data_IF_129117157881
#
_entry.id   IF_129117157881
#
_cell.length_a   1.000
_cell.length_b   1.000
_cell.length_c   1.000
_cell.angle_alpha   90.00
_cell.angle_beta   90.00
_cell.angle_gamma   90.00
#
_symmetry.space_group_name_H-M   'P 1'
#
loop_
_entity.id
_entity.type
_entity.pdbx_description
1 polymer ?
#
# COMPACT_ATOMS: atom_id res chain seq x y z
N UNK A 1 8.24 1.44 -11.04
CA UNK A 1 7.70 2.21 -10.20
C UNK A 1 8.70 1.95 -9.11
N UNK A 2 9.56 2.60 -8.52
CA UNK A 2 9.97 2.11 -7.26
C UNK A 2 9.56 3.08 -6.26
N UNK A 3 9.30 2.80 -4.66
CA UNK A 3 8.34 3.50 -4.08
C UNK A 3 9.68 2.75 -2.89
N UNK A 4 10.29 3.71 -2.07
CA UNK A 4 10.33 3.20 -0.06
C UNK A 4 9.52 4.09 0.30
N UNK A 5 9.07 3.57 1.73
CA UNK A 5 8.82 3.96 2.59
C UNK A 5 9.72 3.41 4.32
N UNK A 6 9.77 4.38 4.57
CA UNK A 6 10.89 4.61 5.99
C UNK A 6 9.67 5.36 6.98
N UNK A 7 9.57 4.42 8.56
CA UNK A 7 8.98 4.53 9.68
C UNK A 7 9.75 4.16 10.62
N UNK A 8 9.41 5.03 11.58
CA UNK A 8 10.16 5.00 12.68
C UNK A 8 9.44 4.88 14.20
N UNK A 9 9.72 4.01 15.06
CA UNK A 9 8.68 3.52 16.21
C UNK A 9 9.69 4.70 17.32
N UNK A 10 8.74 5.24 18.05
CA UNK A 10 8.95 6.22 19.23
C UNK A 10 8.25 5.68 20.27
N UNK A 11 9.26 5.65 21.28
CA UNK A 11 8.87 4.68 22.95
C UNK A 11 8.60 5.94 23.69
N UNK A 12 7.54 5.82 24.37
CA UNK A 12 7.67 6.60 25.57
C UNK A 12 8.32 6.39 26.39
N UNK A 13 8.43 7.32 27.22
CA UNK A 13 9.51 7.04 28.39
C UNK A 13 8.76 6.90 30.16
N UNK A 14 7.95 7.22 29.93
CA UNK A 14 7.24 6.86 31.06
C UNK A 14 6.49 5.41 31.00
N UNK A 15 6.04 5.57 29.95
CA UNK A 15 4.99 4.03 29.87
C UNK A 15 5.68 2.92 28.38
N UNK A 16 6.74 2.17 29.74
CA UNK A 16 7.64 0.86 28.34
C UNK A 16 6.82 -0.07 27.47
N UNK A 17 5.55 0.16 27.57
CA UNK A 17 4.45 -0.46 27.01
C UNK A 17 3.70 0.55 25.70
N UNK A 18 4.32 2.00 25.80
CA UNK A 18 3.52 2.75 24.75
C UNK A 18 4.62 2.61 23.77
N UNK A 19 4.19 2.69 22.54
CA UNK A 19 4.87 3.38 21.11
C UNK A 19 3.62 4.29 20.39
N UNK A 20 4.34 4.93 19.33
CA UNK A 20 3.89 5.56 18.33
C UNK A 20 5.05 5.45 17.13
N UNK A 21 4.40 5.01 15.97
CA UNK A 21 5.07 5.24 15.06
C UNK A 21 4.82 6.53 13.43
N UNK A 22 6.12 7.06 13.56
CA UNK A 22 6.04 8.12 12.64
C UNK A 22 6.40 7.53 11.47
N UNK A 23 6.11 8.40 10.35
CA UNK A 23 6.58 8.30 8.88
C UNK A 23 7.05 9.55 8.70
N UNK A 24 8.54 8.84 8.21
CA UNK A 24 9.91 9.59 8.63
C UNK A 24 10.24 10.27 7.07
N UNK A 25 10.15 9.34 6.52
CA UNK A 25 10.35 9.40 4.66
C UNK A 25 9.31 8.48 3.88
N UNK A 26 9.62 8.93 2.68
CA UNK A 26 8.97 8.41 1.50
C UNK A 26 9.17 8.98 -0.12
N UNK A 27 10.09 7.54 -0.81
CA UNK A 27 10.52 8.55 -1.81
C UNK A 27 9.83 7.47 -3.23
N UNK A 28 9.17 8.34 -4.58
CA UNK A 28 8.42 7.60 -5.11
C UNK A 28 9.36 7.90 -6.02
N UNK A 29 10.05 6.72 -7.22
CA UNK A 29 10.61 7.20 -8.31
C UNK A 29 9.62 6.49 -10.21
N UNK A 30 9.10 7.96 -10.19
CA UNK A 30 8.52 8.03 -11.26
C UNK A 30 9.24 8.32 -12.56
N UNK A 31 8.91 7.98 -13.72
CA UNK A 31 9.29 8.65 -14.81
C UNK A 31 8.52 8.72 -16.34
N UNK A 32 7.82 9.92 -16.27
CA UNK A 32 7.00 9.24 -17.40
C UNK A 32 8.25 9.63 -18.70
N UNK A 33 7.98 8.78 -19.76
CA UNK A 33 8.86 8.46 -21.32
C UNK A 33 8.18 9.57 -21.42
N UNK A 34 9.11 10.88 -22.15
CA UNK A 34 8.44 11.67 -23.29
C UNK A 34 7.74 13.14 -22.35
N UNK A 35 7.96 13.63 -21.10
CA UNK A 35 7.48 14.90 -20.77
C UNK A 35 7.77 15.88 -21.41
N UNK A 36 8.70 16.31 -22.47
CA UNK A 36 8.75 17.48 -23.33
C UNK A 36 7.92 16.82 -25.07
N UNK A 37 7.49 15.50 -25.66
CA UNK A 37 6.86 15.35 -26.02
C UNK A 37 4.98 15.67 -25.76
N UNK A 38 5.07 15.40 -24.73
CA UNK A 38 3.48 15.71 -24.21
C UNK A 38 3.42 17.55 -24.12
N UNK A 39 4.29 18.35 -23.76
CA UNK A 39 4.34 19.85 -23.66
C UNK A 39 4.30 20.00 -24.99
N UNK A 40 5.56 19.40 -26.00
CA UNK A 40 5.14 20.08 -27.34
C UNK A 40 3.68 19.57 -28.32
N UNK A 41 3.10 18.52 -27.43
CA UNK A 41 1.44 18.17 -28.08
C UNK A 41 0.44 18.96 -27.40
N UNK A 42 0.67 19.76 -26.55
CA UNK A 42 0.04 20.95 -25.66
C UNK A 42 -0.92 21.98 -26.26
N UNK A 43 -1.91 21.89 -26.55
CA UNK A 43 -2.58 23.01 -26.73
C UNK A 43 -2.56 24.36 -25.89
N UNK A 44 -2.83 25.93 -26.99
CA UNK A 44 -2.41 26.95 -25.99
C UNK A 44 -3.71 27.12 -24.76
N UNK A 45 -3.15 27.92 -24.11
CA UNK A 45 -4.58 27.58 -22.76
C UNK A 45 -4.62 27.01 -21.94
N UNK A 46 -4.00 25.50 -22.39
CA UNK A 46 -4.35 24.89 -21.09
C UNK A 46 -2.77 24.33 -20.27
N UNK A 47 -3.39 24.08 -19.09
CA UNK A 47 -2.43 23.15 -18.15
C UNK A 47 -2.78 21.59 -17.71
N UNK A 48 -1.26 21.11 -17.56
CA UNK A 48 -1.23 19.51 -17.31
C UNK A 48 -0.47 19.43 -16.30
N UNK A 49 -0.65 18.22 -15.72
CA UNK A 49 0.13 17.81 -14.56
C UNK A 49 1.04 16.83 -15.09
N UNK A 50 2.37 17.09 -14.60
CA UNK A 50 3.50 15.92 -15.63
C UNK A 50 4.24 15.17 -14.60
N UNK A 51 4.83 13.87 -14.56
CA UNK A 51 5.83 13.49 -13.65
C UNK A 51 7.13 13.26 -14.61
N UNK A 52 8.22 14.19 -13.47
CA UNK A 52 9.62 14.00 -14.63
C UNK A 52 10.81 13.57 -13.39
N UNK A 53 11.49 12.62 -13.44
CA UNK A 53 12.40 12.13 -12.46
C UNK A 53 11.87 12.52 -10.65
N UNK A 54 11.17 11.55 -10.39
CA UNK A 54 10.63 12.00 -9.17
C UNK A 54 10.48 13.28 -8.79
N UNK A 55 9.22 14.04 -9.51
CA UNK A 55 8.86 15.30 -9.14
C UNK A 55 7.81 15.49 -10.40
N UNK A 56 6.99 16.36 -9.48
CA UNK A 56 5.56 16.60 -10.32
C UNK A 56 5.64 18.04 -10.65
N UNK A 57 5.20 18.28 -12.02
CA UNK A 57 5.65 19.49 -12.61
C UNK A 57 4.10 20.25 -13.22
N UNK A 58 3.27 21.05 -12.48
CA UNK A 58 2.29 21.78 -13.59
C UNK A 58 2.90 22.71 -14.83
N UNK A 59 2.44 21.92 -15.85
CA UNK A 59 3.22 22.73 -17.38
C UNK A 59 1.74 23.44 -17.64
N UNK A 60 2.17 24.93 -18.19
CA UNK A 60 0.90 25.61 -18.36
C UNK A 60 1.05 26.47 -19.45
N UNK A 61 0.53 26.42 -20.62
CA UNK A 61 1.22 26.83 -22.27
C UNK A 61 -0.45 28.00 -22.22
N UNK A 62 0.66 29.48 -21.89
CA UNK A 62 -0.45 30.34 -22.75
C UNK A 62 -0.52 30.49 -23.89
N UNK A 63 -1.60 31.54 -24.07
CA UNK A 63 -2.10 31.61 -25.60
C UNK A 63 -0.90 32.75 -26.73
N UNK A 64 0.21 33.04 -26.14
CA UNK A 64 1.46 33.50 -26.83
C UNK A 64 2.50 32.17 -26.99
N UNK A 65 2.26 30.89 -26.62
CA UNK A 65 2.61 29.61 -26.63
C UNK A 65 3.60 29.75 -26.00
N UNK A 66 3.88 30.55 -24.53
CA UNK A 66 5.15 30.30 -23.96
C UNK A 66 4.44 29.48 -22.46
N UNK A 67 5.47 28.69 -22.59
CA UNK A 67 5.46 27.26 -21.70
C UNK A 67 5.82 27.81 -20.10
N UNK A 68 5.23 27.67 -19.18
CA UNK A 68 5.27 27.79 -17.59
C UNK A 68 5.32 26.42 -17.06
N UNK A 69 6.46 25.93 -15.93
CA UNK A 69 6.89 24.78 -15.19
C UNK A 69 7.14 24.95 -14.00
N UNK A 70 5.78 24.60 -12.99
CA UNK A 70 5.76 25.07 -11.65
C UNK A 70 5.93 23.56 -10.96
N UNK A 71 6.69 23.92 -9.86
CA UNK A 71 7.22 21.90 -9.25
C UNK A 71 6.18 22.20 -8.21
N UNK A 72 4.97 21.31 -8.56
CA UNK A 72 4.10 20.89 -6.75
C UNK A 72 4.44 20.20 -5.82
N UNK A 73 5.15 19.29 -6.08
CA UNK A 73 6.10 18.26 -5.07
C UNK A 73 6.98 19.25 -4.81
N UNK A 74 6.97 19.65 -3.55
CA UNK A 74 7.88 20.83 -2.59
C UNK A 74 9.08 19.83 -1.30
N UNK A 75 7.57 18.92 -0.76
CA UNK A 75 8.18 18.39 0.46
C UNK A 75 7.70 16.57 0.17
N UNK A 76 8.68 15.66 0.61
CA UNK A 76 8.31 13.93 0.47
C UNK A 76 6.76 13.71 0.54
N UNK A 77 6.47 14.19 1.61
CA UNK A 77 4.75 13.95 2.02
C UNK A 77 3.75 14.36 0.98
N UNK A 78 4.03 15.09 0.01
CA UNK A 78 3.27 15.95 -1.00
C UNK A 78 2.91 14.57 -1.75
N UNK A 79 3.68 13.36 -2.18
CA UNK A 79 3.71 12.37 -2.91
C UNK A 79 2.48 11.47 -2.01
N UNK A 80 2.03 11.74 -0.81
CA UNK A 80 1.30 10.40 0.65
C UNK A 80 0.33 11.44 0.36
N UNK A 81 -1.04 10.39 -0.31
CA UNK A 81 -2.32 10.67 -0.35
C UNK A 81 -2.96 10.08 0.81
N UNK A 82 -2.72 8.82 1.44
CA UNK A 82 -3.26 8.22 2.53
C UNK A 82 -2.00 7.00 3.31
N UNK A 83 -2.09 7.45 4.33
CA UNK A 83 -1.17 5.74 4.96
C UNK A 83 -1.99 5.25 6.53
N UNK A 84 -1.75 4.15 6.73
CA UNK A 84 -2.24 3.13 7.72
C UNK A 84 -1.21 2.61 8.29
N UNK A 85 -1.42 2.02 9.76
CA UNK A 85 -0.64 1.29 10.54
C UNK A 85 -1.77 0.07 11.18
N UNK A 86 -1.09 -0.61 10.99
CA UNK A 86 -1.68 -2.00 12.08
C UNK A 86 -0.24 -2.74 12.57
N UNK A 87 -0.19 -2.52 14.34
CA UNK A 87 0.38 -2.75 15.38
C UNK A 87 0.85 -3.85 15.58
N UNK A 88 0.00 -4.79 15.23
CA UNK A 88 0.73 -6.85 15.08
C UNK A 88 -0.17 -7.43 14.13
N UNK A 89 0.65 -7.03 12.74
CA UNK A 89 0.98 -7.96 11.54
C UNK A 89 0.36 -9.21 11.37
N UNK A 90 1.07 -9.93 12.36
CA UNK A 90 1.49 -10.96 12.27
C UNK A 90 0.45 -11.83 12.86
N UNK A 91 -0.47 -11.27 13.71
CA UNK A 91 -1.69 -11.41 14.19
C UNK A 91 -2.88 -12.38 13.78
N UNK A 92 -2.91 -11.97 12.27
CA UNK A 92 -4.39 -13.05 11.59
C UNK A 92 -3.55 -13.36 10.07
N UNK A 93 -3.30 -14.45 10.37
CA UNK A 93 -2.93 -15.23 9.04
C UNK A 93 -4.09 -15.27 7.70
N UNK A 94 -3.56 -15.18 6.59
CA UNK A 94 -4.58 -14.97 5.53
C UNK A 94 -4.49 -16.21 5.10
N UNK A 95 -6.30 -16.88 5.36
CA UNK A 95 -6.72 -18.20 5.24
C UNK A 95 -7.57 -18.11 3.63
N UNK A 96 -7.74 -18.96 2.96
CA UNK A 96 -8.08 -19.25 1.50
C UNK A 96 -9.00 -20.56 1.78
N UNK A 97 -9.95 -20.51 0.89
CA UNK A 97 -10.92 -22.36 0.91
C UNK A 97 -10.39 -22.60 -0.13
N UNK A 98 -9.66 -23.62 -0.75
CA UNK A 98 -9.20 -24.32 -1.61
C UNK A 98 -10.05 -25.27 -2.41
N UNK A 99 -11.10 -26.08 -3.00
CA UNK A 99 -11.30 -26.86 -3.38
C UNK A 99 -11.05 -28.13 -3.47
N UNK A 100 -11.04 -29.14 -2.52
CA UNK A 100 -10.52 -30.28 -2.52
C UNK A 100 -11.04 -30.94 -3.72
N UNK A 101 -9.83 -31.28 -4.63
CA UNK A 101 -10.20 -32.21 -6.17
C UNK A 101 -11.05 -33.53 -5.51
N UNK A 102 -12.35 -33.57 -6.01
CA UNK A 102 -13.01 -34.98 -5.69
C UNK A 102 -12.54 -35.95 -7.13
N UNK A 103 -11.01 -35.94 -7.56
CA UNK A 103 -10.67 -36.79 -8.07
C UNK A 103 -11.24 -36.52 -9.86
N UNK A 104 -11.38 -35.24 -10.20
CA UNK A 104 -12.61 -34.77 -11.07
C UNK A 104 -11.63 -33.76 -12.11
N UNK A 105 -10.43 -33.52 -11.49
CA UNK A 105 -9.62 -32.76 -12.90
C UNK A 105 -7.84 -33.25 -12.41
N UNK A 106 -7.60 -34.28 -13.35
CA UNK A 106 -6.06 -34.27 -13.92
C UNK A 106 -5.84 -35.62 -14.21
N UNK A 107 -5.89 -36.93 -13.47
CA UNK A 107 -5.15 -37.95 -13.58
C UNK A 107 -6.27 -39.09 -14.39
N UNK A 108 -6.01 -39.85 -15.17
CA UNK A 108 -5.98 -41.05 -16.21
C UNK A 108 -7.43 -41.52 -15.64
N UNK A 109 -8.78 -41.64 -16.46
CA UNK A 109 -9.71 -42.30 -16.04
C UNK A 109 -9.23 -43.30 -16.51
N UNK A 110 -8.76 -44.87 -16.02
CA UNK A 110 -8.42 -45.84 -16.52
C UNK A 110 -9.97 -46.75 -17.17
N UNK A 111 -9.90 -46.70 -18.51
CA UNK A 111 -10.71 -47.24 -18.87
C UNK A 111 -11.52 -48.91 -18.76
N UNK A 112 -12.62 -48.34 -18.20
CA UNK A 112 -13.71 -49.76 -17.35
C UNK A 112 -14.08 -49.35 -16.04
N UNK A 113 -13.70 -48.65 -15.35
CA UNK A 113 -14.67 -48.17 -14.36
C UNK A 113 -15.34 -46.65 -13.90
N UNK A 114 -16.45 -47.43 -14.45
CA UNK A 114 -17.74 -46.35 -13.94
C UNK A 114 -18.22 -46.02 -12.74
N UNK A 115 -17.81 -45.06 -12.52
CA UNK A 115 -18.08 -44.32 -11.00
C UNK A 115 -19.77 -44.11 -10.68
N UNK A 116 -19.87 -44.65 -9.44
CA UNK A 116 -21.33 -44.66 -9.51
C UNK A 116 -22.21 -43.19 -9.46
N UNK A 117 -23.59 -43.48 -10.19
CA UNK A 117 -24.51 -41.82 -10.27
C UNK A 117 -25.20 -41.99 -8.66
N UNK A 118 -24.60 -41.67 -7.59
CA UNK A 118 -25.00 -40.77 -6.83
C UNK A 118 -24.50 -40.43 -5.43
N UNK A 119 -23.92 -39.05 -5.83
CA UNK A 119 -24.12 -38.35 -4.42
C UNK A 119 -23.64 -36.88 -5.31
N UNK A 120 -24.17 -35.55 -5.31
CA UNK A 120 -23.94 -34.08 -5.28
C UNK A 120 -23.22 -34.37 -3.83
N UNK A 121 -21.72 -34.72 -4.16
CA UNK A 121 -20.26 -34.27 -3.19
C UNK A 121 -20.87 -33.23 -3.31
N UNK A 122 -21.08 -32.40 -1.90
CA UNK A 122 -20.93 -31.08 -2.27
C UNK A 122 -19.00 -30.95 -2.17
N UNK A 123 -18.86 -29.65 -2.78
CA UNK A 123 -17.33 -29.24 -2.88
C UNK A 123 -16.66 -29.10 -1.99
N UNK A 124 -15.46 -30.05 -1.03
CA UNK A 124 -14.80 -29.85 0.42
C UNK A 124 -14.00 -29.54 0.17
N UNK A 125 -13.92 -28.34 1.03
CA UNK A 125 -13.10 -27.26 1.01
C UNK A 125 -12.05 -27.45 2.30
N UNK A 126 -10.72 -27.34 1.79
CA UNK A 126 -9.50 -27.18 2.89
C UNK A 126 -8.94 -25.62 2.92
N UNK A 127 -8.55 -25.64 4.59
CA UNK A 127 -8.69 -24.07 4.55
C UNK A 127 -6.66 -24.34 4.59
N UNK A 128 -6.36 -23.17 3.54
CA UNK A 128 -4.82 -23.04 3.53
C UNK A 128 -4.11 -22.45 3.45
N UNK A 129 -2.93 -21.83 4.18
CA UNK A 129 -2.84 -20.69 4.97
C UNK A 129 -1.87 -20.37 3.22
N UNK A 130 -2.27 -18.86 3.04
CA UNK A 130 -1.01 -18.38 1.82
C UNK A 130 0.01 -17.99 2.06
N UNK A 131 0.93 -18.11 3.13
CA UNK A 131 1.58 -17.39 3.41
C UNK A 131 2.01 -16.21 4.02
N UNK A 132 0.83 -15.50 3.98
CA UNK A 132 0.16 -14.16 3.86
C UNK A 132 -0.08 -13.58 5.79
N UNK A 133 -0.42 -12.44 6.20
CA UNK A 133 -1.00 -11.84 7.19
C UNK A 133 -2.19 -10.95 6.47
N UNK A 134 -3.02 -10.99 7.15
CA UNK A 134 -4.13 -9.55 6.83
C UNK A 134 -3.81 -8.01 7.31
N UNK A 135 -3.84 -7.22 7.00
CA UNK A 135 -3.51 -6.12 7.20
C UNK A 135 -4.62 -5.57 7.74
N UNK A 136 -4.36 -5.01 9.04
CA UNK A 136 -6.08 -4.80 10.04
C UNK A 136 -5.49 -3.39 10.35
N UNK A 137 -6.41 -3.08 9.82
CA UNK A 137 -5.89 -0.88 10.09
C UNK A 137 -6.79 -1.08 11.23
N UNK A 138 -5.69 -0.45 12.36
CA UNK A 138 -5.66 0.25 13.67
C UNK A 138 -6.00 1.62 13.42
N UNK A 139 -5.07 2.02 12.79
CA UNK A 139 -4.85 4.18 12.70
C UNK A 139 -4.87 3.80 11.21
N UNK A 140 -5.11 5.36 10.82
CA UNK A 140 -5.04 6.09 9.20
C UNK A 140 -4.87 7.47 8.91
N UNK A 141 -4.24 8.04 8.76
CA UNK A 141 -4.02 9.19 7.65
C UNK A 141 -4.26 9.31 6.56
N UNK A 142 -5.17 10.93 6.36
CA UNK A 142 -5.44 10.91 4.77
C UNK A 142 -5.40 12.58 4.33
N UNK A 143 -5.25 12.86 3.12
CA UNK A 143 -5.30 14.29 2.64
C UNK A 143 -6.70 14.41 2.40
N UNK A 144 -7.21 15.64 2.46
CA UNK A 144 -8.48 15.93 1.53
C UNK A 144 -8.10 17.06 0.37
N UNK A 145 -9.32 17.17 -0.40
CA UNK A 145 -9.59 17.90 -1.65
C UNK A 145 -9.20 19.75 -0.62
N UNK A 146 -9.88 19.93 0.96
CA UNK A 146 -10.26 20.66 1.52
C UNK A 146 -8.91 20.86 2.73
N UNK A 147 -8.75 19.98 2.94
CA UNK A 147 -7.62 19.49 3.97
C UNK A 147 -6.20 18.99 3.29
N UNK A 148 -5.12 19.42 3.30
CA UNK A 148 -4.01 18.89 2.63
C UNK A 148 -3.27 18.57 3.59
N UNK A 149 -3.48 18.71 4.93
CA UNK A 149 -2.18 18.86 6.52
C UNK A 149 -2.58 16.60 6.49
N UNK A 150 -1.53 16.35 6.51
CA UNK A 150 -1.13 14.99 6.69
C UNK A 150 -0.38 14.82 8.20
N UNK A 151 -1.10 14.05 9.25
CA UNK A 151 -0.60 13.48 10.23
C UNK A 151 0.27 12.22 10.13
N UNK A 152 1.56 12.67 10.53
CA UNK A 152 2.82 12.45 10.72
C UNK A 152 3.22 10.97 11.30
N UNK A 153 2.83 11.39 12.43
CA UNK A 153 2.07 10.12 13.70
C UNK A 153 1.25 9.75 14.17
N UNK A 154 1.11 8.26 14.43
CA UNK A 154 0.21 7.77 15.01
C UNK A 154 -0.10 8.17 16.18
N UNK A 155 -1.88 8.01 16.69
CA UNK A 155 -1.86 7.74 17.95
C UNK A 155 -1.13 7.08 18.76
N UNK A 156 -1.02 7.50 20.26
CA UNK A 156 -0.06 6.16 21.20
C UNK A 156 -0.70 4.92 21.28
N UNK A 157 0.16 3.96 20.91
CA UNK A 157 -0.36 2.70 21.23
C UNK A 157 0.27 1.91 22.02
N UNK A 158 -0.83 1.48 23.19
CA UNK A 158 -0.16 0.82 24.11
C UNK A 158 -0.32 -0.63 23.95
N UNK A 159 0.85 -2.21 24.70
CA UNK A 159 0.80 -2.90 24.50
C UNK A 159 0.18 -3.90 25.70
N UNK A 160 -0.32 -4.65 25.39
CA UNK A 160 -0.65 -5.86 26.89
C UNK A 160 0.55 -6.27 27.36
N UNK A 161 1.18 -6.77 26.70
CA UNK A 161 2.10 -7.75 26.64
C UNK A 161 3.56 -6.83 26.63
N UNK A 162 4.45 -7.04 27.57
CA UNK A 162 6.22 -7.26 26.92
C UNK A 162 6.49 -8.50 25.56
N UNK A 163 6.77 -8.20 24.66
CA UNK A 163 7.14 -8.64 23.56
C UNK A 163 7.75 -8.09 22.37
N UNK A 164 7.91 -8.67 21.91
CA UNK A 164 8.36 -8.36 19.97
C UNK A 164 6.98 -8.30 18.93
N UNK A 165 6.66 -7.47 18.32
CA UNK A 165 5.68 -6.92 17.62
C UNK A 165 6.53 -6.90 16.10
N UNK A 166 5.36 -6.86 14.95
CA UNK A 166 5.85 -6.73 13.87
C UNK A 166 4.67 -5.44 13.33
N UNK A 167 5.15 -4.03 13.46
CA UNK A 167 3.95 -3.17 13.19
C UNK A 167 3.73 -3.05 11.31
N UNK A 168 3.05 -3.33 10.73
CA UNK A 168 3.03 -3.11 9.47
C UNK A 168 2.41 -1.40 8.85
N UNK A 169 3.56 -0.77 8.28
CA UNK A 169 3.00 0.35 7.77
C UNK A 169 2.83 0.23 6.13
N UNK A 170 1.32 1.03 5.59
CA UNK A 170 1.33 1.00 4.25
C UNK A 170 0.85 2.32 4.12
N UNK A 171 1.34 2.81 3.17
CA UNK A 171 1.84 4.07 2.44
C UNK A 171 0.77 3.93 1.08
N UNK A 172 -0.07 4.84 0.37
CA UNK A 172 -0.85 5.25 -0.78
C UNK A 172 -0.01 6.46 -1.56
N UNK A 173 0.40 6.48 -2.50
CA UNK A 173 0.76 7.11 -3.04
C UNK A 173 -0.32 8.33 -4.02
N UNK A 174 -0.45 9.71 -4.58
CA UNK A 174 -1.18 10.54 -5.00
C UNK A 174 -1.24 9.89 -6.77
N UNK A 175 -1.05 8.96 -6.93
CA UNK A 175 -1.40 7.88 -8.13
C UNK A 175 -1.74 6.63 -7.49
N UNK A 176 -2.27 6.26 -6.23
CA UNK A 176 -2.92 5.16 -5.90
C UNK A 176 -2.36 3.79 -5.51
N UNK A 177 -0.66 3.86 -5.82
CA UNK A 177 -0.10 2.99 -5.51
C UNK A 177 0.33 2.49 -3.95
N UNK A 178 -0.06 1.23 -3.70
CA UNK A 178 0.36 0.90 -2.50
C UNK A 178 2.14 0.35 -2.00
N UNK A 179 2.62 0.60 -0.86
CA UNK A 179 3.70 0.41 -0.64
C UNK A 179 3.77 0.31 1.01
N UNK A 180 4.01 -0.94 1.41
CA UNK A 180 4.10 -1.54 2.69
C UNK A 180 5.43 -1.87 3.05
N UNK A 181 5.88 -1.26 4.11
CA UNK A 181 6.96 -1.57 5.14
C UNK A 181 6.68 -2.57 6.36
N UNK A 182 7.72 -3.22 7.07
CA UNK A 182 7.54 -4.34 8.27
C UNK A 182 8.34 -3.34 9.04
N UNK A 183 8.18 -2.64 10.38
CA UNK A 183 8.81 -2.33 11.26
C UNK A 183 8.45 -3.08 12.47
N UNK A 184 9.69 -4.15 13.04
CA UNK A 184 9.97 -4.66 14.05
C UNK A 184 9.89 -3.34 15.54
N UNK A 185 9.18 -3.82 16.26
CA UNK A 185 8.88 -3.09 17.51
C UNK A 185 9.36 -3.77 18.95
N UNK A 186 10.30 -4.05 19.70
CA UNK A 186 9.82 -4.51 21.27
C UNK A 186 9.48 -3.20 22.12
N UNK A 187 8.94 -3.68 23.25
CA UNK A 187 8.34 -2.98 23.83
C UNK A 187 8.12 -4.30 25.81
N UNK A 188 8.44 -2.95 26.50
CA UNK A 188 8.47 -4.07 28.38
C UNK A 188 10.31 -3.65 28.39
#
# INVERSE_FOLDING_TARGET
DISFVEATPRYDKKNKFAVTIELTDFSVYYTQGAAEAAIAAMKEGKSEVMCEQGQLYKVSKNKEGVVTKERLTKHWTDWVDYWAVDFDYMSRKEIIKVPVGTGLSGVATLPGLEAPQDEMALPQFEERWTGGYIFENEWQSFRTRQNRDLELATAVHTYDRPGRYTVAVKVIDIFGNDTMTLVPVNVG
#
